data_IF_139582028915
#
_entry.id   IF_139582028915
#
_cell.length_a   1.000
_cell.length_b   1.000
_cell.length_c   1.000
_cell.angle_alpha   90.00
_cell.angle_beta   90.00
_cell.angle_gamma   90.00
#
_symmetry.space_group_name_H-M   'P 1'
#
loop_
_entity.id
_entity.type
_entity.pdbx_description
1 polymer ?
#
# COMPACT_ATOMS: atom_id res chain seq x y z
N UNK A 1 4.53 19.90 2.45
CA UNK A 1 4.88 19.33 3.41
C UNK A 1 4.61 18.07 3.19
N UNK A 2 4.84 16.97 2.34
CA UNK A 2 4.83 15.61 2.31
C UNK A 2 6.17 14.86 2.32
N UNK A 3 7.23 15.61 1.99
CA UNK A 3 8.54 14.56 1.39
C UNK A 3 8.47 14.01 2.63
N UNK A 4 7.94 14.12 3.86
CA UNK A 4 9.17 13.39 5.19
C UNK A 4 8.65 11.87 5.02
N UNK A 5 7.30 12.13 4.88
CA UNK A 5 6.26 10.29 5.37
C UNK A 5 6.22 9.46 4.32
N UNK A 6 6.65 10.02 2.86
CA UNK A 6 6.81 9.33 2.24
C UNK A 6 8.09 8.18 2.34
N UNK A 7 9.56 9.03 2.39
CA UNK A 7 10.25 7.98 2.87
C UNK A 7 10.47 7.16 4.28
N UNK A 8 9.54 7.58 4.95
CA UNK A 8 9.07 6.31 6.20
C UNK A 8 8.93 5.23 5.78
N UNK A 9 8.10 5.46 4.87
CA UNK A 9 7.04 3.83 4.54
C UNK A 9 8.03 3.16 3.75
N UNK A 10 8.64 3.57 3.00
CA UNK A 10 9.65 3.14 2.20
C UNK A 10 10.46 2.51 2.55
N UNK A 11 11.52 2.96 3.48
CA UNK A 11 12.45 3.01 4.55
C UNK A 11 12.04 1.25 5.13
N UNK A 12 10.50 1.15 5.77
CA UNK A 12 10.12 0.50 6.44
C UNK A 12 9.97 -0.59 5.67
N UNK A 13 9.25 -0.53 4.29
CA UNK A 13 9.17 -2.14 3.54
C UNK A 13 10.66 -3.04 3.34
N UNK A 14 11.69 -1.70 3.29
CA UNK A 14 12.96 -2.45 3.15
C UNK A 14 13.80 -2.98 4.55
N UNK A 15 13.15 -2.50 5.49
CA UNK A 15 13.32 -2.98 6.99
C UNK A 15 12.65 -4.00 7.71
N UNK A 16 11.42 -4.75 6.80
CA UNK A 16 10.10 -5.63 7.27
C UNK A 16 11.60 -6.77 6.17
N UNK A 17 11.53 -6.27 4.60
CA UNK A 17 12.53 -7.65 4.28
C UNK A 17 14.19 -7.70 4.97
N UNK A 18 15.13 -6.60 5.05
CA UNK A 18 16.10 -7.08 5.49
C UNK A 18 16.76 -7.48 7.09
N UNK A 19 15.29 -7.59 7.74
CA UNK A 19 16.07 -7.88 8.99
C UNK A 19 14.90 -8.24 9.60
N UNK A 20 13.36 -7.83 9.51
CA UNK A 20 12.15 -8.88 10.47
C UNK A 20 11.87 -9.82 10.16
N UNK A 21 11.79 -9.85 8.75
CA UNK A 21 11.61 -11.52 8.20
C UNK A 21 12.61 -12.43 8.20
N UNK A 22 12.03 -13.58 8.70
CA UNK A 22 12.78 -15.31 8.87
C UNK A 22 13.44 -14.79 10.52
N UNK A 23 12.80 -14.27 11.16
CA UNK A 23 13.21 -14.31 12.43
C UNK A 23 14.49 -13.47 12.67
N UNK A 24 14.80 -12.38 11.91
CA UNK A 24 16.02 -11.51 11.65
C UNK A 24 17.39 -12.05 11.09
N UNK A 25 16.57 -12.51 9.82
CA UNK A 25 17.75 -13.04 9.58
C UNK A 25 17.55 -12.44 8.12
N UNK A 26 16.64 -11.82 7.60
CA UNK A 26 16.07 -11.32 6.62
C UNK A 26 15.99 -12.40 5.13
N UNK A 27 15.93 -11.65 3.73
CA UNK A 27 15.16 -12.49 2.87
C UNK A 27 16.31 -12.62 1.79
N UNK A 28 17.28 -11.66 2.32
CA UNK A 28 18.38 -11.91 1.18
C UNK A 28 18.46 -11.68 0.04
N UNK A 29 17.49 -11.01 -0.34
CA UNK A 29 17.16 -9.97 -1.86
C UNK A 29 18.33 -9.36 -2.23
N UNK A 30 18.22 -9.45 -3.72
CA UNK A 30 19.23 -8.72 -4.52
C UNK A 30 19.21 -7.15 -4.60
N UNK A 31 20.08 -6.38 -5.11
CA UNK A 31 19.89 -4.86 -5.29
C UNK A 31 18.46 -4.32 -6.13
N UNK A 32 18.09 -5.26 -7.14
CA UNK A 32 17.36 -4.59 -7.86
C UNK A 32 15.62 -4.86 -7.38
N UNK A 33 15.62 -6.52 -6.66
CA UNK A 33 14.65 -6.63 -6.08
C UNK A 33 14.46 -5.62 -4.70
N UNK A 34 15.30 -5.17 -4.22
CA UNK A 34 15.35 -4.28 -2.70
C UNK A 34 14.88 -2.76 -4.05
N UNK A 35 15.76 -2.37 -4.78
CA UNK A 35 15.38 -1.08 -5.40
C UNK A 35 13.62 -0.98 -5.74
N UNK A 36 13.11 -2.32 -6.76
CA UNK A 36 11.87 -2.43 -6.89
C UNK A 36 10.57 -2.29 -5.57
N UNK A 37 11.15 -2.71 -4.25
CA UNK A 37 10.61 -2.62 -3.02
C UNK A 37 10.46 -0.81 -2.61
N UNK A 38 11.84 -0.57 -2.84
CA UNK A 38 11.87 1.02 -2.50
C UNK A 38 11.05 1.98 -3.01
N UNK A 39 11.03 1.69 -4.35
CA UNK A 39 10.66 2.06 -5.48
C UNK A 39 8.91 2.13 -6.08
N UNK A 40 8.63 0.79 -5.55
CA UNK A 40 7.32 0.63 -5.57
C UNK A 40 5.65 2.10 -6.07
N UNK A 41 6.23 2.55 -4.72
CA UNK A 41 5.52 4.13 -4.54
C UNK A 41 6.00 5.27 -5.15
N UNK A 42 4.70 5.71 -5.87
CA UNK A 42 5.76 7.29 -6.67
C UNK A 42 7.54 7.57 -6.65
N UNK A 43 8.24 6.22 -7.24
CA UNK A 43 8.93 6.50 -7.95
C UNK A 43 9.16 5.05 -8.65
N UNK A 44 10.08 5.31 -9.91
CA UNK A 44 10.34 4.59 -10.76
C UNK A 44 11.39 3.56 -10.45
N UNK A 45 11.58 2.48 -10.52
CA UNK A 45 12.56 1.55 -10.11
C UNK A 45 13.32 1.29 -11.17
N UNK A 46 14.81 0.64 -11.39
CA UNK A 46 15.65 0.84 -12.41
C UNK A 46 15.94 -0.37 -13.61
N UNK A 47 14.92 -1.31 -12.93
CA UNK A 47 14.08 -2.38 -13.52
C UNK A 47 13.14 -2.59 -14.23
N UNK A 48 12.94 -2.82 -15.23
CA UNK A 48 11.72 -2.80 -16.08
C UNK A 48 10.64 -4.04 -15.17
N UNK A 49 11.18 -5.05 -14.89
CA UNK A 49 10.20 -5.77 -13.73
C UNK A 49 9.55 -4.64 -12.66
N UNK A 50 10.67 -4.32 -11.68
CA UNK A 50 10.33 -3.26 -10.68
C UNK A 50 8.88 -2.31 -10.63
N UNK A 51 8.87 -2.02 -11.91
CA UNK A 51 8.30 -1.25 -13.06
C UNK A 51 6.65 -1.77 -13.07
N UNK A 52 7.13 -3.01 -13.70
CA UNK A 52 6.05 -3.78 -13.90
C UNK A 52 4.79 -3.91 -12.51
N UNK A 53 5.79 -4.38 -11.42
CA UNK A 53 5.39 -4.56 -10.12
C UNK A 53 4.57 -3.39 -9.75
N UNK A 54 4.96 -2.58 -9.69
CA UNK A 54 3.94 -0.77 -9.49
C UNK A 54 2.78 -0.83 -10.15
N UNK A 55 3.00 -0.85 -11.61
CA UNK A 55 1.51 -0.97 -12.11
C UNK A 55 0.64 -2.25 -11.52
N UNK A 56 1.16 -3.45 -10.99
CA UNK A 56 0.52 -4.32 -10.87
C UNK A 56 -0.48 -4.14 -9.16
N UNK A 57 0.64 -3.08 -8.21
CA UNK A 57 0.08 -3.24 -6.63
C UNK A 57 -0.80 -1.66 -6.94
N UNK A 58 -0.82 -0.93 -8.44
CA UNK A 58 -1.71 0.44 -8.14
C UNK A 58 -2.74 -0.14 -8.78
N UNK A 59 -3.14 -1.31 -9.38
CA UNK A 59 -4.54 -1.86 -10.31
C UNK A 59 -4.73 -2.54 -9.15
N UNK A 60 -3.91 -3.34 -8.59
CA UNK A 60 -4.84 -4.14 -7.60
C UNK A 60 -5.50 -3.12 -6.22
N UNK A 61 -4.66 -2.46 -5.50
CA UNK A 61 -4.75 -1.31 -4.66
C UNK A 61 -5.86 -0.82 -5.28
N UNK A 62 -6.77 -0.20 -5.76
CA UNK A 62 -7.50 0.75 -6.34
C UNK A 62 -8.77 -0.45 -6.28
N UNK A 63 -8.66 -1.42 -7.10
CA UNK A 63 -10.09 -2.63 -7.03
C UNK A 63 -10.31 -3.00 -5.46
N UNK A 64 -8.87 -3.69 -4.77
CA UNK A 64 -9.59 -3.77 -3.68
C UNK A 64 -10.09 -2.74 -2.63
N UNK A 65 -9.29 -1.47 -3.08
CA UNK A 65 -10.31 0.13 -2.13
C UNK A 65 -11.74 -0.36 -2.83
N UNK A 66 -11.89 -0.35 -3.62
CA UNK A 66 -13.55 -0.65 -4.12
C UNK A 66 -14.21 -1.72 -3.46
N UNK A 67 -13.87 -3.02 -3.50
CA UNK A 67 -14.57 -4.04 -2.77
C UNK A 67 -14.75 -3.65 -1.18
N UNK A 68 -13.84 -2.89 -0.57
CA UNK A 68 -13.56 -2.91 0.85
C UNK A 68 -14.81 -1.93 0.53
N UNK A 69 -14.61 -0.88 0.06
CA UNK A 69 -15.95 0.37 0.56
C UNK A 69 -16.75 -0.30 0.38
N UNK A 70 -17.36 -1.20 -0.88
CA UNK A 70 -18.34 -1.61 -1.58
C UNK A 70 -19.16 -2.65 0.05
N UNK A 71 -18.14 -3.80 0.45
CA UNK A 71 -18.42 -4.45 1.27
C UNK A 71 -18.72 -3.73 2.42
N UNK A 72 -17.97 -2.36 2.76
CA UNK A 72 -17.94 -1.48 4.28
C UNK A 72 -19.63 -0.73 4.64
N UNK A 73 -20.15 -0.75 2.70
CA UNK A 73 -21.30 0.27 2.76
C UNK A 73 -21.49 1.50 2.37
N UNK A 74 -20.25 1.85 2.11
CA UNK A 74 -19.67 3.33 2.22
C UNK A 74 -20.06 3.58 0.62
N UNK A 75 -20.36 2.63 -0.44
CA UNK A 75 -20.63 2.72 -2.04
C UNK A 75 -21.11 1.36 -2.79
N UNK A 76 -21.62 1.45 -3.62
CA UNK A 76 -22.06 0.08 -4.44
C UNK A 76 -21.15 0.69 -6.12
N UNK A 77 -21.57 -0.64 -6.62
CA UNK A 77 -20.27 -0.57 -7.93
C UNK A 77 -21.15 0.96 -8.98
N UNK A 78 -22.24 0.77 -8.87
CA UNK A 78 -23.30 1.94 -9.39
C UNK A 78 -22.60 3.22 -9.60
N UNK A 79 -22.44 3.80 -8.34
CA UNK A 79 -21.96 5.14 -7.86
C UNK A 79 -20.78 5.79 -8.24
N UNK A 80 -19.84 4.68 -9.05
CA UNK A 80 -18.78 5.05 -9.87
C UNK A 80 -19.36 5.18 -11.20
N UNK A 81 -19.13 6.77 -11.74
CA UNK A 81 -19.51 7.68 -12.54
C UNK A 81 -19.69 6.55 -14.39
N UNK A 82 -20.61 6.90 -14.92
CA UNK A 82 -20.48 6.19 -16.22
C UNK A 82 -19.90 6.62 -17.29
N UNK A 83 -19.06 7.63 -17.42
CA UNK A 83 -18.03 7.78 -18.23
C UNK A 83 -16.44 7.12 -18.00
N UNK A 84 -16.54 6.82 -16.21
CA UNK A 84 -15.27 6.01 -15.92
C UNK A 84 -15.68 4.67 -16.45
N UNK A 85 -16.74 3.47 -16.12
CA UNK A 85 -17.25 2.84 -16.33
C UNK A 85 -17.45 2.20 -17.44
N UNK A 86 -17.53 3.12 -18.40
CA UNK A 86 -17.67 3.09 -20.24
C UNK A 86 -16.40 2.38 -20.57
N UNK A 87 -14.92 3.27 -20.38
CA UNK A 87 -13.94 3.07 -20.52
C UNK A 87 -13.05 1.82 -19.49
N UNK A 88 -13.12 1.76 -18.49
CA UNK A 88 -12.48 0.66 -17.71
C UNK A 88 -13.54 -0.86 -17.53
N UNK A 89 -14.72 -0.63 -17.72
CA UNK A 89 -15.72 -1.56 -17.15
C UNK A 89 -16.36 -1.34 -16.14
N UNK A 90 -17.67 -2.16 -16.30
CA UNK A 90 -18.70 -2.14 -14.60
C UNK A 90 -18.32 -3.45 -13.72
N UNK A 91 -17.17 -3.94 -14.13
CA UNK A 91 -16.94 -4.96 -12.75
C UNK A 91 -15.28 -5.25 -12.52
N UNK A 92 -15.33 -5.63 -11.45
CA UNK A 92 -13.66 -5.79 -10.62
C UNK A 92 -12.91 -6.31 -11.91
N UNK A 93 -13.27 -7.14 -12.96
CA UNK A 93 -12.82 -8.54 -13.80
C UNK A 93 -12.50 -7.24 -14.87
N UNK A 94 -13.62 -6.78 -15.58
CA UNK A 94 -13.47 -5.79 -16.64
C UNK A 94 -12.69 -4.57 -16.28
N UNK A 95 -12.60 -4.17 -15.39
CA UNK A 95 -11.45 -2.72 -14.52
C UNK A 95 -10.18 -3.48 -15.02
N UNK A 96 -10.01 -4.46 -14.26
CA UNK A 96 -8.43 -5.13 -14.23
C UNK A 96 -7.99 -5.43 -16.05
N UNK A 97 -8.86 -6.41 -16.23
CA UNK A 97 -8.51 -6.85 -17.44
C UNK A 97 -8.58 -5.66 -18.53
N UNK A 98 -8.94 -4.43 -18.13
CA UNK A 98 -8.92 -3.06 -19.32
C UNK A 98 -7.65 -2.40 -18.97
N UNK A 99 -7.32 -2.38 -17.92
CA UNK A 99 -5.68 -1.47 -17.34
C UNK A 99 -4.89 -2.64 -17.22
N UNK A 100 -4.49 -3.68 -17.46
CA UNK A 100 -3.60 -4.74 -17.46
C UNK A 100 -3.64 -4.82 -19.52
N UNK A 101 -4.36 -5.06 -20.15
CA UNK A 101 -4.63 -4.80 -21.60
C UNK A 101 -3.62 -4.11 -22.58
N UNK A 102 -4.04 -2.85 -21.42
CA UNK A 102 -3.68 -1.54 -22.18
C UNK A 102 -2.30 -1.42 -21.81
N UNK A 103 -2.03 -1.36 -20.72
CA UNK A 103 -0.33 -1.60 -20.26
C UNK A 103 0.41 -2.98 -21.15
N UNK A 104 -0.01 -3.85 -21.63
CA UNK A 104 0.38 -4.50 -22.42
C UNK A 104 0.73 -4.07 -23.71
N UNK A 105 -0.11 -3.65 -25.19
CA UNK A 105 -0.06 -3.03 -25.54
C UNK A 105 0.80 -1.77 -25.90
N UNK A 106 0.74 -0.66 -24.66
CA UNK A 106 1.84 -0.15 -24.41
C UNK A 106 2.96 -0.73 -24.73
N UNK A 107 3.81 -1.60 -24.62
CA UNK A 107 4.76 -2.83 -24.60
C UNK A 107 5.99 -2.38 -23.76
N UNK A 108 6.44 -3.58 -23.40
CA UNK A 108 7.48 -3.56 -22.38
C UNK A 108 8.72 -2.64 -22.36
N UNK A 109 9.14 -1.53 -23.38
CA UNK A 109 9.74 -0.72 -23.30
C UNK A 109 9.29 0.52 -22.89
N UNK A 110 7.89 1.03 -22.54
CA UNK A 110 7.52 1.98 -22.14
C UNK A 110 6.35 1.95 -21.41
N UNK A 111 6.13 0.44 -20.96
CA UNK A 111 5.03 0.55 -20.39
C UNK A 111 4.41 1.98 -19.89
N UNK A 112 3.02 1.87 -20.36
CA UNK A 112 2.28 3.32 -20.40
C UNK A 112 0.59 2.28 -20.26
N UNK A 113 0.11 3.01 -20.23
CA UNK A 113 -1.26 2.76 -20.29
C UNK A 113 -1.82 3.93 -21.52
N UNK A 114 -2.70 3.44 -22.98
CA UNK A 114 -3.65 4.30 -23.58
C UNK A 114 -4.21 5.29 -22.93
N UNK A 115 -3.97 6.63 -23.93
CA UNK A 115 -4.51 7.80 -23.06
C UNK A 115 -5.43 8.05 -22.31
N UNK A 116 -6.90 7.21 -22.81
CA UNK A 116 -8.09 7.31 -22.97
C UNK A 116 -8.68 6.25 -21.42
N UNK A 117 -7.43 5.15 -21.45
CA UNK A 117 -7.59 4.31 -20.49
C UNK A 117 -7.03 5.00 -18.97
N UNK A 118 -5.69 6.04 -18.99
CA UNK A 118 -5.01 6.55 -18.32
C UNK A 118 -5.98 7.73 -17.34
N UNK A 119 -6.23 8.44 -18.81
CA UNK A 119 -7.58 9.75 -17.93
C UNK A 119 -8.57 9.08 -17.04
N UNK A 120 -9.16 7.77 -17.96
CA UNK A 120 -10.51 6.94 -17.09
C UNK A 120 -9.76 6.71 -15.56
N UNK A 121 -8.14 6.27 -15.33
CA UNK A 121 -8.30 5.44 -14.40
C UNK A 121 -7.34 6.38 -13.15
N UNK A 122 -7.29 8.03 -13.99
CA UNK A 122 -7.01 8.98 -12.98
C UNK A 122 -8.12 9.57 -12.65
N UNK A 123 -9.70 9.15 -13.96
CA UNK A 123 -10.72 10.05 -12.90
C UNK A 123 -11.40 8.89 -12.14
N UNK A 124 -11.36 7.44 -11.79
CA UNK A 124 -11.60 6.90 -10.76
C UNK A 124 -10.68 6.58 -9.52
N UNK A 125 -9.44 6.75 -9.68
CA UNK A 125 -8.46 7.41 -8.37
C UNK A 125 -8.75 8.44 -8.30
N UNK A 126 -9.84 9.80 -8.80
CA UNK A 126 -9.71 11.31 -8.09
C UNK A 126 -11.60 10.85 -7.37
N UNK A 127 -12.47 10.08 -7.89
CA UNK A 127 -13.55 9.92 -7.78
C UNK A 127 -13.41 9.19 -6.32
N UNK A 128 -12.70 7.94 -6.12
CA UNK A 128 -12.57 7.21 -4.60
C UNK A 128 -11.62 7.99 -3.31
N UNK A 129 -10.89 9.06 -3.94
CA UNK A 129 -10.62 10.00 -3.15
C UNK A 129 -11.73 11.36 -2.39
N UNK A 130 -12.29 11.83 -3.01
CA UNK A 130 -13.36 12.26 -3.08
C UNK A 130 -14.78 11.93 -2.30
N UNK A 131 -14.90 10.32 -2.91
CA UNK A 131 -16.09 9.87 -2.24
C UNK A 131 -15.81 8.76 -0.96
N UNK A 132 -14.89 8.53 -0.99
CA UNK A 132 -14.42 7.21 -0.13
C UNK A 132 -13.46 7.79 0.85
N UNK A 133 -12.58 8.24 0.83
CA UNK A 133 -11.20 8.58 1.69
C UNK A 133 -11.67 9.68 1.96
N UNK A 134 -12.29 10.84 2.07
CA UNK A 134 -12.96 11.96 2.44
C UNK A 134 -14.17 11.75 3.42
N UNK A 135 -14.56 10.42 2.77
CA UNK A 135 -15.74 10.17 3.57
C UNK A 135 -15.61 10.24 5.53
N UNK A 136 -16.21 10.94 5.80
CA UNK A 136 -16.86 10.98 7.32
C UNK A 136 -16.77 9.82 8.12
N UNK A 137 -17.54 8.97 7.72
CA UNK A 137 -17.52 7.64 7.91
C UNK A 137 -16.08 6.83 8.38
N UNK A 138 -15.26 6.93 6.90
CA UNK A 138 -13.82 6.42 6.88
C UNK A 138 -13.24 7.09 7.88
N UNK A 139 -13.48 8.34 8.00
CA UNK A 139 -12.97 9.18 9.09
C UNK A 139 -12.53 8.79 10.45
N UNK A 140 -13.93 8.53 11.13
CA UNK A 140 -14.06 8.33 12.40
C UNK A 140 -13.62 6.69 12.77
N UNK A 141 -13.31 5.96 11.62
CA UNK A 141 -12.77 4.52 12.03
C UNK A 141 -11.04 4.74 11.44
N UNK A 142 -10.41 5.97 11.18
CA UNK A 142 -8.83 5.88 10.91
C UNK A 142 -9.01 7.02 12.29
N UNK A 143 -9.70 7.20 12.88
CA UNK A 143 -9.36 8.51 14.55
C UNK A 143 -9.58 6.75 15.86
N UNK A 144 -10.53 6.00 15.56
CA UNK A 144 -9.72 5.16 16.03
C UNK A 144 -8.92 4.02 15.80
N UNK A 145 -8.53 3.68 14.88
CA UNK A 145 -7.53 2.95 14.33
C UNK A 145 -6.41 3.41 14.89
N UNK A 146 -6.03 5.00 14.54
CA UNK A 146 -4.79 5.20 15.45
C UNK A 146 -4.88 5.69 16.85
N UNK A 147 -6.47 5.75 18.11
CA UNK A 147 -6.04 5.57 19.02
C UNK A 147 -5.84 4.46 19.57
N UNK A 148 -6.45 3.54 18.85
CA UNK A 148 -5.82 2.12 19.13
C UNK A 148 -4.52 1.95 19.18
N UNK A 149 -3.77 1.90 17.83
CA UNK A 149 -2.18 2.21 17.63
C UNK A 149 -1.61 2.84 18.93
N UNK A 150 -1.76 4.13 19.05
CA UNK A 150 -1.52 4.78 19.91
C UNK A 150 -1.22 3.88 21.62
N UNK A 151 -2.22 3.46 21.93
CA UNK A 151 -2.34 2.95 23.13
C UNK A 151 -1.74 1.83 22.93
N UNK A 152 -1.91 0.83 22.09
CA UNK A 152 -0.70 -0.12 21.72
C UNK A 152 0.82 -0.16 21.75
N UNK A 153 1.09 1.29 21.21
CA UNK A 153 2.32 1.70 21.40
C UNK A 153 2.74 1.58 22.73
N UNK A 154 2.02 2.70 23.73
CA UNK A 154 2.04 3.13 25.10
C UNK A 154 1.98 1.91 26.25
N UNK A 155 1.23 0.98 25.66
CA UNK A 155 1.28 -0.31 26.33
C UNK A 155 2.62 -1.23 26.33
N UNK A 156 3.09 -1.29 25.26
CA UNK A 156 4.18 -1.96 25.31
C UNK A 156 5.76 -1.29 25.81
N UNK A 157 5.50 0.43 26.03
CA UNK A 157 6.44 1.07 26.62
C UNK A 157 6.65 0.78 27.81
N UNK A 158 5.44 0.96 28.64
CA UNK A 158 5.17 0.59 29.97
C UNK A 158 5.38 -1.13 30.35
N UNK A 159 5.40 -2.02 29.28
CA UNK A 159 5.43 -3.64 29.27
C UNK A 159 6.24 -4.09 28.62
N UNK A 160 7.15 -3.68 28.67
CA UNK A 160 8.82 -4.54 27.29
C UNK A 160 8.93 -5.80 27.74
N UNK A 161 8.57 -6.30 28.65
CA UNK A 161 8.71 -7.45 29.04
C UNK A 161 7.49 -8.48 28.46
N UNK A 162 6.44 -7.82 27.84
CA UNK A 162 5.75 -8.68 27.13
C UNK A 162 5.74 -8.62 25.74
N UNK A 163 6.99 -8.09 25.44
CA UNK A 163 7.73 -8.40 23.67
C UNK A 163 8.04 -9.71 23.62
N UNK A 164 7.79 -10.44 22.71
CA UNK A 164 8.93 -11.50 22.29
C UNK A 164 9.86 -11.54 22.00
N UNK A 165 11.26 -12.71 22.96
CA UNK A 165 12.22 -12.39 22.87
C UNK A 165 13.01 -11.85 21.28
N UNK A 166 12.28 -12.17 20.20
CA UNK A 166 13.35 -11.59 19.21
C UNK A 166 12.76 -10.25 19.40
N UNK A 167 12.01 -9.51 19.42
CA UNK A 167 11.69 -8.04 19.51
C UNK A 167 12.59 -7.70 20.96
N UNK A 168 12.55 -8.29 21.77
CA UNK A 168 13.45 -7.78 22.69
C UNK A 168 15.31 -7.62 22.32
N UNK A 169 15.48 -8.83 21.50
CA UNK A 169 16.64 -8.43 20.78
C UNK A 169 16.94 -7.44 19.88
N UNK A 170 15.70 -6.96 18.89
CA UNK A 170 15.76 -6.09 18.48
C UNK A 170 15.87 -4.64 18.91
N UNK A 171 15.59 -4.58 20.24
CA UNK A 171 15.59 -3.44 21.43
C UNK A 171 16.82 -3.42 21.89
N UNK A 172 17.75 -3.74 22.07
CA UNK A 172 19.20 -4.02 22.28
C UNK A 172 19.99 -2.99 21.12
N UNK A 173 19.85 -3.58 19.94
CA UNK A 173 20.05 -3.10 18.60
C UNK A 173 19.47 -1.99 18.40
N UNK A 174 18.93 -1.89 18.31
CA UNK A 174 18.08 -0.76 17.31
C UNK A 174 16.84 0.39 18.48
N UNK A 175 16.88 0.12 19.50
CA UNK A 175 16.46 0.96 21.12
C UNK A 175 15.05 0.31 20.89
N UNK A 176 14.48 0.72 21.86
CA UNK A 176 12.99 0.06 22.50
C UNK A 176 11.91 0.39 21.44
N UNK A 177 11.98 2.09 21.03
CA UNK A 177 10.61 2.65 20.53
C UNK A 177 10.44 2.10 19.03
N UNK A 178 12.45 1.51 18.51
CA UNK A 178 11.80 0.96 17.51
C UNK A 178 11.20 -0.60 17.04
N UNK A 179 11.81 -1.42 18.36
CA UNK A 179 11.10 -2.45 18.23
C UNK A 179 10.05 -2.72 18.54
N UNK A 180 9.45 -1.82 19.62
CA UNK A 180 7.71 -1.81 19.72
C UNK A 180 7.20 -1.52 18.39
N UNK A 181 7.72 -0.61 17.73
CA UNK A 181 7.15 -0.13 16.34
C UNK A 181 7.25 -1.36 15.20
N UNK A 182 8.24 -1.67 15.34
CA UNK A 182 8.56 -3.26 14.14
C UNK A 182 7.39 -4.30 14.72
N UNK A 183 7.22 -4.28 16.27
CA UNK A 183 6.22 -5.55 16.58
C UNK A 183 4.74 -4.73 16.27
N UNK A 184 4.69 -3.55 16.73
CA UNK A 184 3.28 -3.48 16.18
C UNK A 184 3.03 -3.59 14.68
N UNK A 185 4.11 -2.61 13.90
CA UNK A 185 3.64 -3.28 12.73
C UNK A 185 3.24 -5.03 11.43
N UNK A 186 3.62 -5.81 12.18
CA UNK A 186 3.79 -6.99 11.83
C UNK A 186 2.25 -7.73 12.69
N UNK A 187 2.13 -7.27 13.47
CA UNK A 187 0.75 -7.80 14.36
C UNK A 187 -0.61 -6.93 13.78
N UNK A 188 -0.57 -5.52 13.15
CA UNK A 188 -1.64 -4.38 13.03
C UNK A 188 -1.93 -4.74 12.13
N UNK A 189 -1.23 -5.67 10.59
CA UNK A 189 -1.35 -5.26 9.13
C UNK A 189 -1.95 -6.41 8.75
#
# INVERSE_FOLDING_TARGET
MSRGLGDVYKRQSLRVVDILEKDGKGLDLTEEVRDGILKHTNMIADTKEGYVVRFADVIAYINHDIDDSVRAGIMTEEDIPKNITKVLGGSKSERITTLVTSLIKGGAESLHMDDEVSDAYTALHRFMFDFVYTNPKCKSEEVKAKDMIAKLYDYYVHHIEKLPAFYMNLAYQFGIDRAICDYCLLYTS
#
